data_IF_608466987018
#
_entry.id   IF_608466987018
#
_cell.length_a   1.000
_cell.length_b   1.000
_cell.length_c   1.000
_cell.angle_alpha   90.00
_cell.angle_beta   90.00
_cell.angle_gamma   90.00
#
_symmetry.space_group_name_H-M   'P 1'
#
loop_
_entity.id
_entity.type
_entity.pdbx_description
1 polymer ?
#
# COMPACT_ATOMS: atom_id res chain seq x y z
N UNK A 1 -62.63 -10.65 -19.14
CA UNK A 1 -61.34 -10.09 -18.37
C UNK A 1 -60.13 -10.22 -19.63
N UNK A 2 -59.64 -9.27 -19.66
CA UNK A 2 -58.23 -8.96 -20.52
C UNK A 2 -56.86 -8.09 -19.64
N UNK A 3 -56.10 -9.31 -19.35
CA UNK A 3 -54.90 -9.15 -18.65
C UNK A 3 -53.93 -8.50 -19.56
N UNK A 4 -53.79 -7.03 -19.44
CA UNK A 4 -52.69 -6.08 -20.02
C UNK A 4 -51.61 -6.40 -19.26
N UNK A 5 -50.64 -7.32 -20.14
CA UNK A 5 -49.54 -7.37 -19.85
C UNK A 5 -48.07 -6.04 -20.16
N UNK A 6 -48.00 -5.38 -19.29
CA UNK A 6 -46.95 -4.18 -19.42
C UNK A 6 -45.46 -4.51 -18.78
N UNK A 7 -44.94 -4.62 -19.89
CA UNK A 7 -42.75 -4.73 -19.94
C UNK A 7 -42.32 -3.46 -18.96
N UNK A 8 -41.99 -3.75 -17.95
CA UNK A 8 -41.25 -2.87 -16.99
C UNK A 8 -39.63 -3.02 -17.55
N UNK A 9 -39.34 -2.15 -18.23
CA UNK A 9 -38.45 -2.28 -19.01
C UNK A 9 -36.92 -1.35 -17.52
N UNK A 10 -36.53 -2.08 -16.95
CA UNK A 10 -35.61 -1.35 -15.74
C UNK A 10 -34.16 -0.72 -16.43
N UNK A 11 -34.17 0.23 -16.80
CA UNK A 11 -32.99 0.72 -17.24
C UNK A 11 -31.75 0.49 -15.83
N UNK A 12 -31.24 -0.42 -15.96
CA UNK A 12 -29.75 -0.45 -15.31
C UNK A 12 -29.12 1.08 -15.63
N UNK A 13 -29.10 1.73 -14.83
CA UNK A 13 -28.13 2.79 -14.50
C UNK A 13 -26.46 2.98 -14.17
N UNK A 14 -26.05 2.61 -15.75
CA UNK A 14 -24.32 2.34 -15.33
C UNK A 14 -23.79 3.96 -14.31
N UNK A 15 -23.91 3.55 -13.23
CA UNK A 15 -22.74 4.90 -12.18
C UNK A 15 -21.48 4.50 -13.29
N UNK A 16 -20.89 5.94 -13.53
CA UNK A 16 -19.67 5.64 -13.73
C UNK A 16 -18.71 5.79 -12.87
N UNK A 17 -18.12 4.85 -12.44
CA UNK A 17 -16.90 4.99 -11.64
C UNK A 17 -16.21 6.41 -12.13
N UNK A 18 -16.37 7.07 -11.15
CA UNK A 18 -15.51 8.32 -11.09
C UNK A 18 -14.00 7.53 -10.70
N UNK A 19 -13.55 7.86 -12.09
CA UNK A 19 -11.83 7.84 -11.58
C UNK A 19 -11.41 9.08 -10.86
N UNK A 20 -10.98 8.54 -9.38
CA UNK A 20 -10.56 9.46 -8.33
C UNK A 20 -9.17 9.86 -8.84
N UNK A 21 -9.28 11.12 -9.11
CA UNK A 21 -7.56 11.74 -10.00
C UNK A 21 -6.80 11.41 -8.19
N UNK A 22 -5.68 11.01 -8.59
CA UNK A 22 -4.87 10.41 -7.71
C UNK A 22 -4.39 11.74 -6.67
N UNK A 23 -5.05 11.83 -5.67
CA UNK A 23 -4.82 12.56 -4.15
C UNK A 23 -3.07 12.56 -4.48
N UNK A 24 -2.75 14.03 -4.81
CA UNK A 24 -1.12 13.83 -4.48
C UNK A 24 -0.92 13.37 -2.50
N UNK A 25 -0.19 12.11 -2.65
CA UNK A 25 0.38 12.03 -0.92
C UNK A 25 0.95 13.07 -0.67
N UNK A 26 1.31 13.32 0.67
CA UNK A 26 2.07 14.12 1.43
C UNK A 26 3.35 12.92 1.16
N UNK A 27 4.51 14.08 1.32
CA UNK A 27 5.82 13.36 1.36
C UNK A 27 5.72 12.66 2.85
N UNK A 28 5.08 12.97 3.56
CA UNK A 28 4.93 12.07 5.10
C UNK A 28 4.38 10.24 4.57
N UNK A 29 2.98 10.15 4.01
CA UNK A 29 1.89 9.55 3.12
C UNK A 29 2.90 8.66 2.27
N UNK A 30 3.99 8.98 1.48
CA UNK A 30 4.45 8.33 0.42
C UNK A 30 5.54 7.70 1.58
N UNK A 31 6.55 8.30 2.43
CA UNK A 31 7.13 7.40 3.44
C UNK A 31 7.03 6.52 4.41
N UNK A 32 5.90 6.38 4.62
CA UNK A 32 4.76 5.42 5.34
C UNK A 32 4.64 4.12 4.63
N UNK A 33 4.17 4.62 3.31
CA UNK A 33 3.77 3.55 2.02
C UNK A 33 5.37 3.03 1.38
N UNK A 34 6.30 4.14 1.55
CA UNK A 34 7.66 3.36 1.30
C UNK A 34 8.29 2.30 1.89
N UNK A 35 8.47 2.38 3.41
CA UNK A 35 9.28 2.06 4.30
C UNK A 35 8.38 0.59 4.22
N UNK A 36 6.68 0.56 4.35
CA UNK A 36 5.86 -0.85 4.21
C UNK A 36 6.02 -1.44 2.94
N UNK A 37 6.39 -1.05 2.17
CA UNK A 37 7.03 -1.98 0.58
C UNK A 37 8.59 -1.98 1.04
N UNK A 38 9.22 -1.02 1.50
CA UNK A 38 11.20 -1.53 1.71
C UNK A 38 10.83 -2.73 2.65
N UNK A 39 10.25 -3.11 3.71
CA UNK A 39 9.96 -4.00 4.61
C UNK A 39 9.23 -5.45 3.74
N UNK A 40 8.37 -5.22 3.08
CA UNK A 40 8.07 -5.97 2.07
C UNK A 40 9.08 -6.94 1.52
N UNK A 41 9.73 -6.49 0.60
CA UNK A 41 10.58 -6.39 -0.24
C UNK A 41 12.21 -7.52 0.77
N UNK A 42 12.63 -6.92 1.92
CA UNK A 42 13.43 -7.53 2.68
C UNK A 42 12.90 -8.60 2.98
N UNK A 43 11.62 -8.63 4.05
CA UNK A 43 11.37 -10.26 3.77
C UNK A 43 11.19 -10.96 2.99
N UNK A 44 10.92 -10.63 1.76
CA UNK A 44 10.96 -11.93 0.63
C UNK A 44 12.13 -12.00 -0.18
N UNK A 45 13.57 -10.37 0.33
CA UNK A 45 14.62 -11.36 -0.01
C UNK A 45 15.47 -12.16 0.81
N UNK A 46 15.23 -12.00 2.74
CA UNK A 46 15.39 -13.16 3.41
C UNK A 46 15.11 -14.47 3.47
N UNK A 47 13.83 -14.21 3.10
CA UNK A 47 12.95 -15.50 2.56
C UNK A 47 13.69 -16.74 1.16
N UNK A 48 14.25 -15.55 0.65
CA UNK A 48 15.31 -16.10 -0.18
C UNK A 48 16.50 -16.49 -0.45
N UNK A 49 17.19 -16.36 1.10
CA UNK A 49 18.28 -16.15 1.78
C UNK A 49 19.52 -15.17 1.10
N UNK A 50 18.92 -13.97 1.04
CA UNK A 50 20.04 -13.01 -0.05
C UNK A 50 20.26 -12.60 1.37
N UNK A 51 21.88 -12.67 1.31
CA UNK A 51 22.60 -11.64 2.62
C UNK A 51 22.65 -10.43 2.88
N UNK A 52 22.39 -9.34 2.31
CA UNK A 52 22.14 -8.33 2.33
C UNK A 52 21.06 -8.19 2.93
N UNK A 53 19.69 -8.21 2.66
CA UNK A 53 18.56 -8.54 3.40
C UNK A 53 18.35 -9.34 4.63
N UNK A 54 19.10 -10.84 4.92
CA UNK A 54 19.95 -10.91 6.17
C UNK A 54 20.01 -9.98 7.30
N UNK A 55 20.67 -9.21 6.66
CA UNK A 55 21.88 -8.14 7.64
C UNK A 55 20.63 -7.08 8.47
N UNK A 56 19.37 -6.93 7.54
CA UNK A 56 18.33 -6.26 8.43
C UNK A 56 17.34 -6.89 9.40
N UNK A 57 18.33 -6.48 11.04
CA UNK A 57 17.19 -7.73 12.16
C UNK A 57 15.72 -7.03 12.38
N UNK A 58 14.51 -6.87 11.48
CA UNK A 58 13.63 -6.82 11.26
C UNK A 58 12.70 -8.18 11.94
N UNK A 59 12.06 -6.94 12.86
CA UNK A 59 10.68 -8.81 13.18
C UNK A 59 10.06 -8.48 12.30
N UNK A 60 9.31 -9.83 11.69
CA UNK A 60 8.33 -9.37 10.71
C UNK A 60 7.08 -9.34 11.50
N UNK A 61 6.52 -9.29 12.50
CA UNK A 61 5.60 -9.15 13.31
C UNK A 61 5.48 -8.21 13.50
N UNK A 62 6.42 -6.74 13.99
CA UNK A 62 6.42 -5.48 13.85
C UNK A 62 6.13 -4.76 12.26
N UNK A 63 6.94 -5.60 11.63
CA UNK A 63 7.51 -4.85 10.07
C UNK A 63 5.63 -4.85 9.52
N UNK A 64 4.95 -6.32 9.94
CA UNK A 64 3.31 -6.30 9.35
C UNK A 64 2.41 -5.43 10.20
N UNK A 65 3.15 -5.42 11.09
CA UNK A 65 1.51 -4.16 12.14
C UNK A 65 2.01 -3.26 11.70
N UNK A 66 3.01 -2.61 11.42
CA UNK A 66 3.71 -1.31 10.65
C UNK A 66 2.74 -0.93 8.91
N UNK A 67 3.25 -1.92 8.13
CA UNK A 67 1.74 -2.15 6.91
C UNK A 67 0.46 -1.81 7.24
N UNK A 68 -0.30 -2.40 8.05
CA UNK A 68 -1.06 -2.38 8.60
C UNK A 68 -1.34 -0.85 9.05
N UNK A 69 -0.73 -0.47 9.98
CA UNK A 69 -1.02 0.95 10.50
C UNK A 69 -0.90 1.91 9.66
N UNK A 70 0.41 2.02 8.79
CA UNK A 70 0.49 2.91 8.24
C UNK A 70 -0.39 2.88 6.29
N UNK A 71 -0.97 1.82 6.49
CA UNK A 71 -1.81 1.59 5.37
C UNK A 71 -3.20 1.86 5.88
N UNK A 72 -3.77 1.70 7.10
CA UNK A 72 -5.05 2.73 7.53
C UNK A 72 -4.72 3.92 7.83
N UNK A 73 -3.75 4.51 8.26
CA UNK A 73 -3.62 5.90 8.39
C UNK A 73 -3.81 6.84 6.87
N UNK A 74 -2.70 6.35 6.05
CA UNK A 74 -2.75 6.59 4.61
C UNK A 74 -4.49 6.98 3.97
N UNK A 75 -5.29 5.51 4.33
CA UNK A 75 -6.21 5.35 3.77
C UNK A 75 -7.52 6.34 4.50
N UNK A 76 -7.00 6.99 5.66
CA UNK A 76 -8.06 7.99 6.56
C UNK A 76 -7.79 9.15 5.70
N UNK A 77 -6.13 9.51 6.35
CA UNK A 77 -5.86 11.07 5.81
C UNK A 77 -5.87 11.73 4.47
N UNK A 78 -5.80 10.42 3.43
CA UNK A 78 -5.74 10.90 2.07
C UNK A 78 -7.10 10.70 1.22
N UNK A 79 -7.95 10.17 2.35
CA UNK A 79 -9.29 9.13 1.35
C UNK A 79 -8.95 8.33 0.75
N UNK A 80 -8.28 7.19 0.79
CA UNK A 80 -8.03 7.11 -0.42
C UNK A 80 -8.26 5.04 0.13
N UNK A 81 -9.03 4.64 -0.63
CA UNK A 81 -9.23 3.06 -0.47
C UNK A 81 -8.37 2.12 -0.75
N UNK A 82 -8.45 1.02 -0.68
CA UNK A 82 -7.66 -0.47 -0.61
C UNK A 82 -6.88 -0.72 -2.37
N UNK A 83 -7.75 -0.36 -3.23
CA UNK A 83 -6.82 -0.54 -4.36
C UNK A 83 -5.85 0.61 -4.97
N UNK A 84 -6.46 2.01 -4.11
CA UNK A 84 -5.29 3.05 -4.40
C UNK A 84 -4.46 2.65 -3.57
N UNK A 85 -4.54 2.08 -2.45
CA UNK A 85 -3.32 2.21 -1.42
C UNK A 85 -2.38 1.04 -2.23
N UNK A 86 -3.10 -0.24 -2.35
CA UNK A 86 -2.30 -1.34 -3.15
C UNK A 86 -1.56 -1.04 -4.73
N UNK A 87 -2.17 -0.05 -5.19
CA UNK A 87 -1.44 0.59 -6.25
C UNK A 87 0.06 1.59 -5.83
N UNK A 88 -0.20 2.69 -4.93
CA UNK A 88 0.77 3.33 -4.52
C UNK A 88 1.85 2.88 -3.56
N UNK A 89 1.75 1.49 -3.18
CA UNK A 89 2.65 0.24 -2.20
C UNK A 89 3.55 0.07 -3.56
N UNK A 90 2.63 -0.77 -4.92
CA UNK A 90 3.27 -1.15 -5.68
C UNK A 90 4.19 -0.18 -6.47
N UNK A 91 4.23 0.80 -6.74
CA UNK A 91 4.84 2.26 -7.36
C UNK A 91 6.09 2.02 -6.59
N UNK A 92 5.94 2.49 -4.80
CA UNK A 92 6.94 2.59 -3.99
C UNK A 92 7.65 1.07 -4.18
N UNK A 93 7.21 -0.17 -4.16
CA UNK A 93 8.20 -1.16 -4.47
C UNK A 93 9.06 -1.23 -5.72
N UNK A 94 8.25 -0.96 -6.78
CA UNK A 94 9.10 -0.73 -8.01
C UNK A 94 10.04 0.41 -7.96
N UNK A 95 9.69 1.15 -7.73
CA UNK A 95 11.10 2.50 -7.55
C UNK A 95 12.18 1.70 -6.96
N UNK A 96 12.16 0.70 -5.41
CA UNK A 96 13.00 0.28 -4.57
C UNK A 96 13.41 -0.91 -5.15
N UNK A 97 13.05 -1.49 -6.31
CA UNK A 97 13.73 -2.70 -7.37
C UNK A 97 14.97 -1.87 -8.25
N UNK A 98 14.92 -0.85 -7.96
CA UNK A 98 16.35 -0.02 -8.72
C UNK A 98 17.80 -0.24 -7.84
N UNK A 99 18.80 -0.64 -8.75
CA UNK A 99 20.16 -0.56 -7.77
C UNK A 99 20.24 0.27 -6.67
N UNK A 100 20.60 -0.34 -5.54
CA UNK A 100 20.79 0.37 -4.54
C UNK A 100 19.81 1.31 -3.73
N UNK A 101 18.74 1.48 -4.26
CA UNK A 101 17.35 2.22 -3.39
C UNK A 101 16.85 1.58 -2.63
N UNK A 102 16.61 0.19 -1.95
CA UNK A 102 16.30 -0.69 -1.10
C UNK A 102 17.85 -0.34 0.44
N UNK A 103 18.89 -0.49 -0.35
CA UNK A 103 19.91 -0.20 0.93
C UNK A 103 19.95 1.80 1.54
N UNK A 104 19.48 2.52 0.43
CA UNK A 104 19.41 3.62 1.10
C UNK A 104 18.38 4.07 1.70
N UNK A 105 17.07 3.34 1.58
CA UNK A 105 15.66 3.49 2.69
C UNK A 105 15.58 3.30 3.76
N UNK A 106 16.75 1.67 3.84
CA UNK A 106 15.97 1.29 4.64
C UNK A 106 16.52 1.62 6.24
N UNK A 107 17.76 2.60 6.22
CA UNK A 107 17.81 2.62 7.52
C UNK A 107 16.77 4.07 8.05
N UNK A 108 16.12 4.93 7.41
CA UNK A 108 15.46 5.79 7.55
C UNK A 108 14.06 4.90 8.15
N UNK A 109 13.58 3.78 7.60
CA UNK A 109 12.52 3.26 7.68
C UNK A 109 12.51 1.99 8.67
N UNK A 110 13.94 1.78 9.43
CA UNK A 110 14.04 0.94 10.79
C UNK A 110 13.74 2.72 12.05
N UNK A 111 14.10 3.68 11.64
CA UNK A 111 14.24 4.50 12.67
C UNK A 111 12.82 4.89 12.80
N UNK A 112 11.97 4.89 11.75
CA UNK A 112 10.34 5.21 11.28
C UNK A 112 9.73 3.81 12.06
N UNK A 113 10.18 2.81 11.83
CA UNK A 113 9.22 1.51 12.64
C UNK A 113 9.52 1.82 14.77
N UNK A 114 10.88 1.86 14.84
CA UNK A 114 10.97 2.45 16.13
C UNK A 114 10.44 3.56 16.42
N UNK A 115 9.95 4.33 15.80
CA UNK A 115 8.94 6.11 16.28
C UNK A 115 7.97 5.21 16.40
N UNK A 116 7.48 4.32 16.03
CA UNK A 116 5.87 3.94 15.98
C UNK A 116 5.37 3.14 16.95
N UNK A 117 6.19 2.99 17.75
CA UNK A 117 5.77 2.50 19.17
C UNK A 117 5.37 0.55 19.23
N UNK A 118 6.02 0.18 17.94
CA UNK A 118 5.66 -1.14 18.08
C UNK A 118 6.74 -1.96 18.57
#
# INVERSE_FOLDING_TARGET
>A
MIARLLPIAALLAAVPASAQAPAALSLEQRMLLRCSAAFALVANRQAAGDAEALGYRVAADKAREFFVRSSAQVMDEAGLDRPAIAAALQREAQDLLRPGALAAIMPPCLAALNASGI
#
